data_IF_727479592897
#
_entry.id   IF_727479592897
#
_cell.length_a   1.000
_cell.length_b   1.000
_cell.length_c   1.000
_cell.angle_alpha   90.00
_cell.angle_beta   90.00
_cell.angle_gamma   90.00
#
_symmetry.space_group_name_H-M   'P 1'
#
loop_
_entity.id
_entity.type
_entity.pdbx_description
1 polymer ?
#
# COMPACT_ATOMS: atom_id res chain seq x y z
N UNK A 1 -6.62 -14.79 12.24
CA UNK A 1 -7.72 -15.14 11.53
C UNK A 1 -7.19 -15.04 10.12
N UNK A 2 -6.91 -13.89 8.89
CA UNK A 2 -6.46 -13.81 7.69
C UNK A 2 -5.51 -14.79 7.17
N UNK A 3 -4.21 -15.06 7.83
CA UNK A 3 -2.90 -15.73 7.92
C UNK A 3 -3.59 -17.44 7.89
N UNK A 4 -4.49 -17.68 9.35
CA UNK A 4 -5.28 -19.28 8.78
C UNK A 4 -6.26 -19.19 7.46
N UNK A 5 -6.82 -18.01 7.09
CA UNK A 5 -7.63 -18.38 5.84
C UNK A 5 -6.47 -18.36 4.53
N UNK A 6 -5.10 -17.67 4.32
CA UNK A 6 -4.16 -18.12 3.42
C UNK A 6 -3.77 -19.31 3.23
N UNK A 7 -2.93 -19.72 5.02
CA UNK A 7 -2.52 -21.22 4.88
C UNK A 7 -3.36 -22.05 4.36
N UNK A 8 -4.66 -22.19 5.26
CA UNK A 8 -5.41 -23.08 4.82
C UNK A 8 -6.13 -23.23 3.88
N UNK A 9 -6.08 -22.42 2.65
CA UNK A 9 -5.97 -22.35 0.97
C UNK A 9 -5.09 -22.82 0.52
N UNK A 10 -4.20 -22.50 1.04
CA UNK A 10 -2.45 -22.90 0.29
C UNK A 10 -2.36 -24.35 0.01
N UNK A 11 -2.94 -24.69 1.93
CA UNK A 11 -3.04 -26.38 2.11
C UNK A 11 -4.61 -27.12 1.10
N UNK A 12 -5.12 -26.43 0.53
CA UNK A 12 -6.50 -26.77 0.41
C UNK A 12 -6.90 -27.77 1.20
N UNK A 13 -7.24 -27.10 2.50
CA UNK A 13 -8.23 -27.92 3.31
C UNK A 13 -9.59 -26.99 2.77
N UNK A 14 -10.58 -27.91 3.06
CA UNK A 14 -12.38 -28.10 3.15
C UNK A 14 -12.48 -26.58 4.16
N UNK A 15 -12.11 -26.36 5.08
CA UNK A 15 -12.19 -25.38 6.21
C UNK A 15 -11.29 -24.78 7.32
N UNK A 16 -11.22 -24.06 8.05
CA UNK A 16 -10.29 -23.67 8.78
C UNK A 16 -11.23 -23.10 9.88
N UNK A 17 -10.44 -23.18 10.96
CA UNK A 17 -11.16 -22.80 12.88
C UNK A 17 -9.88 -21.63 13.19
N UNK A 18 -10.24 -21.04 14.01
CA UNK A 18 -10.35 -20.21 14.64
C UNK A 18 -11.17 -19.02 16.07
N UNK A 19 -10.90 -18.77 17.30
CA UNK A 19 -10.98 -18.07 17.91
C UNK A 19 -12.08 -17.04 17.68
N UNK A 20 -13.47 -16.93 17.89
CA UNK A 20 -14.28 -16.31 17.68
C UNK A 20 -13.83 -14.31 17.95
N UNK A 21 -14.78 -13.84 17.01
CA UNK A 21 -14.60 -12.70 18.05
C UNK A 21 -15.79 -11.46 17.37
N UNK A 22 -16.13 -11.13 17.54
CA UNK A 22 -17.29 -9.45 16.93
C UNK A 22 -17.00 -9.46 15.99
N UNK A 23 -15.60 -8.38 15.59
CA UNK A 23 -14.66 -7.69 14.55
C UNK A 23 -14.02 -8.74 13.58
N UNK A 24 -13.82 -10.18 13.83
CA UNK A 24 -13.54 -11.19 12.77
C UNK A 24 -15.03 -11.48 12.26
N UNK A 25 -16.31 -11.96 12.66
CA UNK A 25 -17.51 -12.18 12.26
C UNK A 25 -17.97 -10.93 11.99
N UNK A 26 -17.89 -10.07 11.42
CA UNK A 26 -17.93 -8.64 11.07
C UNK A 26 -17.60 -8.86 9.60
N UNK A 27 -15.89 -9.20 9.58
CA UNK A 27 -15.42 -9.13 8.25
C UNK A 27 -15.70 -10.29 7.86
N UNK A 28 -15.85 -11.68 8.29
CA UNK A 28 -16.69 -12.54 7.65
C UNK A 28 -17.55 -12.14 6.59
N UNK A 29 -18.48 -11.35 7.17
CA UNK A 29 -19.92 -11.50 6.88
C UNK A 29 -19.77 -10.67 5.69
N UNK A 30 -19.05 -9.32 5.26
CA UNK A 30 -18.31 -8.94 4.30
C UNK A 30 -17.78 -9.88 3.15
N UNK A 31 -17.00 -10.81 3.37
CA UNK A 31 -16.21 -12.04 2.90
C UNK A 31 -17.36 -12.97 2.01
N UNK A 32 -18.50 -12.77 2.88
CA UNK A 32 -19.65 -13.94 2.21
C UNK A 32 -19.94 -13.27 1.57
N UNK A 33 -21.09 -12.05 1.74
CA UNK A 33 -21.44 -11.05 0.43
C UNK A 33 -20.76 -10.78 -0.33
N UNK A 34 -19.74 -10.72 -0.73
CA UNK A 34 -18.57 -10.77 -1.81
C UNK A 34 -18.34 -11.86 -2.32
N UNK A 35 -18.71 -13.25 -1.20
CA UNK A 35 -18.90 -14.56 -2.65
C UNK A 35 -17.17 -15.26 -2.19
N UNK A 36 -16.16 -14.30 -1.55
CA UNK A 36 -15.04 -14.95 -1.63
C UNK A 36 -14.84 -15.91 -0.37
N UNK A 37 -15.54 -16.57 0.69
CA UNK A 37 -16.32 -17.19 1.49
C UNK A 37 -17.22 -18.18 1.38
N UNK A 38 -17.60 -19.55 1.21
CA UNK A 38 -18.62 -20.10 1.31
C UNK A 38 -20.11 -20.28 2.37
N UNK A 39 -19.51 -20.34 3.23
CA UNK A 39 -19.94 -19.81 4.98
C UNK A 39 -19.08 -20.08 5.88
N UNK A 40 -19.57 -19.30 6.93
CA UNK A 40 -19.27 -19.41 8.37
C UNK A 40 -20.04 -19.69 9.23
N UNK A 41 -19.49 -20.24 10.76
CA UNK A 41 -20.78 -20.67 11.40
C UNK A 41 -19.97 -20.65 12.94
N UNK A 42 -20.46 -19.66 13.82
CA UNK A 42 -19.96 -19.61 14.97
C UNK A 42 -20.39 -20.93 15.84
N UNK A 43 -19.35 -21.39 16.88
CA UNK A 43 -19.93 -22.37 17.17
C UNK A 43 -19.24 -22.65 19.01
N UNK A 44 -19.37 -23.23 19.71
CA UNK A 44 -18.28 -23.48 21.12
C UNK A 44 -17.58 -24.72 21.22
N UNK A 45 -16.40 -24.88 21.08
CA UNK A 45 -15.74 -25.99 21.30
C UNK A 45 -14.81 -25.73 22.74
N UNK A 46 -15.05 -27.04 23.38
CA UNK A 46 -14.45 -26.85 25.04
C UNK A 46 -14.33 -26.14 26.11
N UNK A 47 -16.09 -25.28 25.98
CA UNK A 47 -16.27 -24.14 26.38
C UNK A 47 -15.64 -22.34 25.75
N UNK A 48 -14.96 -22.60 24.68
CA UNK A 48 -14.43 -21.47 23.84
C UNK A 48 -14.86 -21.10 22.60
N UNK A 49 -15.42 -20.18 22.16
CA UNK A 49 -15.84 -19.57 21.27
C UNK A 49 -15.18 -19.96 19.71
N UNK A 50 -15.52 -20.08 19.08
CA UNK A 50 -14.53 -20.54 17.90
C UNK A 50 -15.35 -20.74 16.33
N UNK A 51 -14.77 -19.81 15.76
CA UNK A 51 -15.29 -19.41 14.39
C UNK A 51 -15.10 -21.01 13.14
N UNK A 52 -15.66 -21.25 12.39
CA UNK A 52 -15.23 -22.17 11.07
C UNK A 52 -15.76 -21.43 10.30
N UNK A 53 -14.74 -21.89 9.08
CA UNK A 53 -14.94 -20.89 7.47
C UNK A 53 -14.85 -22.08 6.21
N UNK A 54 -15.98 -22.18 5.86
CA UNK A 54 -15.64 -22.74 4.81
C UNK A 54 -15.43 -22.06 3.49
N UNK A 55 -14.08 -22.91 3.32
CA UNK A 55 -13.00 -21.85 1.70
C UNK A 55 -13.74 -22.46 0.26
N UNK A 56 -13.47 -21.31 -0.18
CA UNK A 56 -14.37 -21.55 -1.68
C UNK A 56 -13.12 -21.70 -2.59
N UNK A 57 -13.17 -22.90 -3.12
CA UNK A 57 -12.33 -23.03 -4.46
C UNK A 57 -13.13 -22.98 -5.81
N UNK A 58 -12.42 -22.33 -7.04
CA UNK A 58 -12.60 -22.43 -8.48
C UNK A 58 -11.82 -23.31 -8.91
N UNK A 59 -12.34 -24.56 -9.68
CA UNK A 59 -11.36 -24.77 -10.51
C UNK A 59 -10.38 -25.58 -10.20
N UNK A 60 -10.14 -26.24 -8.45
CA UNK A 60 -8.99 -26.51 -7.98
C UNK A 60 -8.19 -25.32 -7.46
N UNK A 61 -8.52 -23.88 -8.30
CA UNK A 61 -7.47 -22.60 -7.41
C UNK A 61 -8.58 -22.24 -6.26
N UNK A 62 -7.52 -21.55 -5.36
CA UNK A 62 -8.33 -20.84 -4.17
C UNK A 62 -8.82 -19.67 -4.98
N UNK A 63 -10.47 -19.27 -3.93
CA UNK A 63 -10.95 -18.09 -4.64
C UNK A 63 -10.65 -16.66 -4.57
N UNK A 64 -9.53 -16.56 -3.03
CA UNK A 64 -8.69 -15.53 -2.69
C UNK A 64 -7.61 -15.91 -2.78
N UNK A 65 -7.28 -15.00 -3.94
CA UNK A 65 -5.79 -14.66 -4.72
C UNK A 65 -4.70 -14.36 -3.87
N UNK A 66 -5.31 -13.01 -3.23
CA UNK A 66 -4.03 -12.92 -1.96
C UNK A 66 -5.26 -11.86 -1.04
N UNK A 67 -4.50 -12.24 0.11
CA UNK A 67 -5.14 -11.26 1.45
C UNK A 67 -3.76 -10.76 2.32
N UNK A 68 -4.14 -9.90 2.88
CA UNK A 68 -3.16 -8.72 3.45
C UNK A 68 -3.55 -7.73 4.19
N UNK A 69 -3.59 -7.77 5.44
CA UNK A 69 -3.65 -6.80 6.57
C UNK A 69 -3.01 -5.84 6.66
N UNK A 70 -3.28 -4.12 6.38
CA UNK A 70 -2.49 -3.14 6.75
C UNK A 70 -2.24 -2.33 7.09
N UNK A 71 -3.90 -1.99 7.93
CA UNK A 71 -3.36 -1.70 9.63
C UNK A 71 -3.11 -2.63 10.44
N UNK A 72 -2.23 -1.90 10.87
CA UNK A 72 -1.51 -2.95 12.01
C UNK A 72 -1.31 -2.12 13.54
N UNK A 73 -1.26 -2.86 14.69
CA UNK A 73 -1.19 -2.02 16.20
C UNK A 73 -0.15 -1.12 15.96
N UNK A 74 1.50 -1.64 15.72
CA UNK A 74 2.37 -0.44 15.20
C UNK A 74 2.17 0.45 14.23
N UNK A 75 1.13 0.60 12.86
CA UNK A 75 0.63 1.50 12.50
C UNK A 75 -0.62 1.57 12.00
N UNK A 76 -1.61 2.56 12.70
CA UNK A 76 -2.81 2.72 12.23
C UNK A 76 -2.48 3.59 10.97
N UNK A 77 -3.79 3.21 10.27
CA UNK A 77 -4.06 3.98 8.88
C UNK A 77 -5.13 4.37 8.91
N UNK A 78 -5.90 5.72 9.15
CA UNK A 78 -6.94 6.03 8.69
C UNK A 78 -7.40 6.94 7.24
N UNK A 79 -8.10 6.76 6.31
CA UNK A 79 -8.56 7.64 5.39
C UNK A 79 -9.93 7.97 5.63
N UNK A 80 -10.24 9.32 5.14
CA UNK A 80 -11.59 9.83 4.20
C UNK A 80 -11.58 8.96 3.32
N UNK A 81 -13.41 8.91 3.01
CA UNK A 81 -14.26 8.68 1.75
C UNK A 81 -13.62 8.90 0.56
N UNK A 82 -12.95 10.17 0.14
CA UNK A 82 -12.31 10.45 -1.41
C UNK A 82 -11.12 9.52 -0.82
N UNK A 83 -10.21 9.42 -0.27
CA UNK A 83 -9.02 8.71 0.00
C UNK A 83 -9.16 7.07 0.09
N UNK A 84 -10.49 6.33 -0.25
CA UNK A 84 -10.59 4.97 0.07
C UNK A 84 -9.97 4.47 -1.09
N UNK A 85 -9.07 3.52 -1.24
CA UNK A 85 -8.10 2.93 -2.23
C UNK A 85 -9.10 1.68 -2.89
N UNK A 86 -9.14 1.81 -4.00
CA UNK A 86 -9.67 0.73 -5.18
C UNK A 86 -8.61 -0.38 -5.34
N UNK A 87 -8.74 -1.65 -5.21
CA UNK A 87 -8.13 -2.72 -4.78
C UNK A 87 -7.83 -3.64 -6.43
N UNK A 88 -6.79 -3.77 -7.10
CA UNK A 88 -6.95 -3.62 -8.71
C UNK A 88 -7.80 -3.60 -9.41
N UNK A 89 -7.70 -1.89 -9.59
CA UNK A 89 -9.24 -1.41 -10.57
C UNK A 89 -10.75 -1.62 -10.24
N UNK A 90 -11.22 -2.18 -8.81
CA UNK A 90 -12.21 -2.66 -8.96
C UNK A 90 -12.70 -3.51 -8.96
N UNK A 91 -11.51 -5.05 -9.44
CA UNK A 91 -11.73 -6.45 -9.18
C UNK A 91 -11.41 -6.92 -8.23
N UNK A 92 -10.65 -6.13 -7.27
CA UNK A 92 -10.70 -6.82 -5.54
C UNK A 92 -11.61 -5.55 -4.87
N UNK A 93 -11.49 -6.37 -3.63
CA UNK A 93 -12.09 -5.39 -2.52
C UNK A 93 -11.65 -5.02 -1.48
N UNK A 94 -11.66 -4.06 -0.55
CA UNK A 94 -11.15 -3.54 0.54
C UNK A 94 -12.04 -3.09 1.89
N UNK A 95 -11.94 -3.80 2.88
CA UNK A 95 -12.60 -4.19 4.19
C UNK A 95 -12.00 -2.28 4.47
N UNK A 96 -12.92 -2.22 5.11
CA UNK A 96 -13.14 -0.78 6.43
C UNK A 96 -13.46 -0.74 7.51
N UNK A 97 -13.30 -0.42 8.22
CA UNK A 97 -14.01 -0.32 9.87
C UNK A 97 -13.96 1.50 9.68
N UNK A 98 -15.72 1.91 9.72
CA UNK A 98 -15.78 2.79 9.59
C UNK A 98 -17.02 3.02 10.82
N UNK A 99 -17.51 4.13 11.38
CA UNK A 99 -18.31 4.34 12.49
C UNK A 99 -19.81 3.33 12.22
N UNK A 100 -19.95 3.44 11.38
CA UNK A 100 -21.21 2.60 11.13
C UNK A 100 -21.20 0.86 11.11
N UNK A 101 -20.03 0.81 11.30
CA UNK A 101 -19.33 -0.84 11.09
C UNK A 101 -18.23 -1.15 10.24
N UNK A 102 -17.83 -2.28 10.02
CA UNK A 102 -17.21 -3.01 8.95
C UNK A 102 -17.67 -2.98 7.38
N UNK A 103 -17.48 -2.37 6.32
CA UNK A 103 -18.00 -2.76 5.64
C UNK A 103 -17.04 -2.64 4.30
N UNK A 104 -17.82 -2.83 2.94
CA UNK A 104 -16.47 -3.26 1.77
C UNK A 104 -16.20 -1.21 1.31
N UNK A 105 -15.27 -1.42 0.33
CA UNK A 105 -14.71 0.17 0.33
C UNK A 105 -16.20 0.66 -0.77
N UNK A 106 -16.73 -0.56 -1.82
CA UNK A 106 -17.91 0.33 -2.59
C UNK A 106 -19.01 0.94 -1.53
N UNK A 107 -19.45 -0.20 -0.65
CA UNK A 107 -20.26 0.10 0.86
C UNK A 107 -19.75 1.88 1.61
N UNK A 108 -18.28 2.07 1.52
CA UNK A 108 -18.29 2.85 2.54
C UNK A 108 -18.26 4.31 1.56
N UNK A 109 -18.17 4.63 0.16
CA UNK A 109 -18.20 5.27 -0.44
C UNK A 109 -19.39 5.73 -0.81
N UNK A 110 -20.31 5.05 -0.99
CA UNK A 110 -21.82 4.68 -1.05
C UNK A 110 -22.71 5.48 0.08
N UNK A 111 -22.21 5.41 1.50
CA UNK A 111 -22.62 6.17 2.49
C UNK A 111 -22.01 7.10 2.86
N UNK A 112 -20.86 7.41 2.36
CA UNK A 112 -20.03 8.80 2.59
C UNK A 112 -19.35 8.30 3.59
N UNK A 113 -19.12 7.28 4.25
CA UNK A 113 -18.05 6.67 5.76
C UNK A 113 -16.70 6.84 5.41
N UNK A 114 -16.05 7.53 5.64
CA UNK A 114 -14.43 7.14 5.67
C UNK A 114 -14.31 6.30 6.97
N UNK A 115 -12.96 5.65 7.39
CA UNK A 115 -12.76 4.69 8.03
C UNK A 115 -11.29 4.51 8.06
N UNK A 116 -10.97 3.17 8.83
CA UNK A 116 -9.45 2.89 8.88
C UNK A 116 -9.22 1.80 7.90
N UNK A 117 -8.68 3.00 6.69
CA UNK A 117 -8.66 1.85 5.32
C UNK A 117 -7.23 1.00 4.92
N UNK A 118 -6.96 0.47 5.12
CA UNK A 118 -5.73 -0.43 4.62
C UNK A 118 -5.35 -0.06 2.97
N UNK A 119 -4.59 1.11 2.84
CA UNK A 119 -3.27 1.03 1.93
C UNK A 119 -2.91 2.25 1.36
N UNK A 120 -1.48 3.04 1.65
CA UNK A 120 -0.87 3.71 0.97
C UNK A 120 -0.56 3.75 -0.04
N UNK A 121 -0.91 4.72 -1.30
CA UNK A 121 0.00 5.13 -2.14
C UNK A 121 1.42 5.29 -1.99
N UNK A 122 2.32 5.05 -2.26
CA UNK A 122 3.77 5.60 -2.39
C UNK A 122 3.99 7.70 -2.08
N UNK A 123 3.76 7.87 -1.39
CA UNK A 123 4.42 9.46 -0.85
C UNK A 123 5.34 9.77 -0.50
N UNK A 124 6.38 8.66 -1.85
CA UNK A 124 7.97 8.95 -2.14
C UNK A 124 8.17 10.55 -2.89
N UNK A 125 6.97 11.18 -2.76
CA UNK A 125 6.84 12.71 -3.61
C UNK A 125 7.49 13.70 -2.14
N UNK A 126 6.65 13.37 -1.53
CA UNK A 126 6.41 14.43 -0.58
C UNK A 126 7.66 14.11 0.59
N UNK A 127 8.49 13.40 0.40
CA UNK A 127 9.30 12.97 1.82
C UNK A 127 10.89 13.52 1.46
N UNK A 128 11.13 14.92 2.13
CA UNK A 128 12.69 15.59 1.89
C UNK A 128 13.69 14.59 1.72
N UNK A 129 14.00 14.86 0.09
CA UNK A 129 15.68 14.35 0.29
C UNK A 129 16.91 15.04 0.69
N UNK A 130 17.26 14.76 1.57
CA UNK A 130 18.78 15.48 2.33
C UNK A 130 19.32 15.12 1.56
N UNK A 131 20.73 16.31 1.35
CA UNK A 131 21.70 15.20 0.46
C UNK A 131 22.92 15.65 1.90
N UNK A 132 23.64 14.24 1.78
CA UNK A 132 25.08 14.16 2.47
C UNK A 132 26.11 15.17 1.85
N UNK A 133 26.98 15.79 3.58
CA UNK A 133 28.00 16.45 3.07
C UNK A 133 28.91 16.14 1.54
N UNK A 134 29.07 16.86 0.80
CA UNK A 134 30.16 16.68 -0.13
C UNK A 134 29.35 16.08 -1.96
N UNK A 135 28.20 16.52 -1.77
CA UNK A 135 27.07 16.63 -3.24
C UNK A 135 26.82 17.80 -3.23
N UNK A 136 27.27 18.28 -4.74
CA UNK A 136 26.94 19.64 -5.18
C UNK A 136 25.61 19.45 -6.05
N UNK A 137 24.64 19.91 -5.90
CA UNK A 137 23.69 19.74 -7.35
C UNK A 137 23.51 21.18 -7.75
N UNK A 138 23.48 21.30 -9.35
CA UNK A 138 23.20 22.02 -9.95
C UNK A 138 21.99 22.33 -10.83
N UNK A 139 20.67 23.41 -10.85
CA UNK A 139 19.69 22.55 -11.19
C UNK A 139 19.73 24.05 -12.62
N UNK A 140 19.91 23.55 -13.21
CA UNK A 140 19.71 24.69 -14.77
C UNK A 140 18.21 24.11 -15.76
N UNK A 141 17.38 24.92 -15.59
CA UNK A 141 16.07 24.96 -16.05
C UNK A 141 15.42 23.66 -15.71
N UNK A 142 15.44 22.74 -17.01
CA UNK A 142 15.03 21.96 -17.05
C UNK A 142 16.26 20.32 -16.61
N UNK A 143 17.38 20.76 -16.31
CA UNK A 143 18.57 19.71 -15.93
C UNK A 143 18.62 19.67 -14.73
N UNK A 144 18.80 18.60 -14.33
CA UNK A 144 19.54 18.22 -12.68
C UNK A 144 20.53 17.52 -12.96
N UNK A 145 21.84 18.34 -12.21
CA UNK A 145 22.97 17.70 -12.34
C UNK A 145 23.20 17.28 -11.07
N UNK A 146 23.43 16.25 -10.63
CA UNK A 146 24.20 15.83 -9.30
C UNK A 146 25.69 15.44 -9.22
N UNK A 147 26.59 16.11 -8.84
CA UNK A 147 28.28 15.92 -9.02
C UNK A 147 28.84 15.03 -7.01
N UNK A 148 29.47 14.42 -6.99
CA UNK A 148 29.37 14.35 -5.91
C UNK A 148 31.23 13.13 -6.06
N UNK A 149 32.20 12.22 -5.13
CA UNK A 149 33.02 12.48 -4.79
C UNK A 149 33.42 10.93 -5.91
N UNK A 150 31.87 10.00 -6.85
CA UNK A 150 32.29 8.86 -7.65
C UNK A 150 32.30 9.12 -8.65
N UNK A 151 31.56 10.52 -9.07
CA UNK A 151 30.72 11.08 -10.76
C UNK A 151 30.37 11.77 -10.55
N UNK A 152 29.48 12.21 -11.96
CA UNK A 152 28.62 13.05 -11.68
C UNK A 152 27.78 12.46 -13.06
N UNK A 153 26.19 13.00 -12.67
CA UNK A 153 25.22 12.01 -13.12
C UNK A 153 24.06 13.70 -13.57
N UNK A 154 23.78 13.46 -15.08
CA UNK A 154 22.88 14.07 -15.76
C UNK A 154 21.37 13.65 -15.66
N UNK A 155 20.29 14.64 -15.91
CA UNK A 155 19.17 13.89 -15.58
C UNK A 155 18.08 14.90 -15.90
N UNK A 156 16.88 15.00 -16.96
CA UNK A 156 16.18 15.95 -17.78
C UNK A 156 14.86 15.62 -16.88
N UNK A 157 14.77 16.67 -15.92
CA UNK A 157 13.30 16.46 -15.47
C UNK A 157 12.41 17.06 -16.47
N UNK A 158 11.00 16.21 -16.43
CA UNK A 158 10.12 16.59 -17.36
C UNK A 158 9.42 17.89 -17.28
N UNK A 159 8.27 18.10 -17.92
CA UNK A 159 7.94 19.53 -17.68
C UNK A 159 6.61 19.81 -16.49
N UNK A 160 6.12 18.90 -16.46
CA UNK A 160 5.46 18.61 -15.40
C UNK A 160 5.59 18.92 -13.68
N UNK A 161 7.11 18.73 -13.60
CA UNK A 161 7.78 18.57 -12.17
C UNK A 161 8.34 19.68 -12.14
N UNK A 162 8.11 20.26 -10.99
CA UNK A 162 9.04 21.33 -10.23
C UNK A 162 9.64 20.92 -9.06
N UNK A 163 11.11 21.24 -9.16
CA UNK A 163 12.00 20.93 -8.26
C UNK A 163 12.40 22.38 -7.72
N UNK A 164 12.89 22.62 -6.14
CA UNK A 164 13.00 23.77 -5.44
C UNK A 164 14.06 22.96 -4.58
N UNK A 165 14.98 23.75 -3.89
CA UNK A 165 16.18 23.12 -3.75
C UNK A 165 16.50 24.41 -2.46
N UNK A 166 15.70 23.93 -0.92
CA UNK A 166 16.41 25.25 -0.05
C UNK A 166 16.96 24.29 0.60
N UNK A 167 18.79 24.98 1.24
CA UNK A 167 19.40 24.95 1.42
C UNK A 167 19.99 23.28 1.19
N UNK A 168 20.33 22.46 2.48
CA UNK A 168 20.54 20.89 2.07
C UNK A 168 19.56 20.38 1.87
N UNK A 169 18.10 20.17 1.39
CA UNK A 169 16.85 19.18 1.28
C UNK A 169 16.92 19.69 -0.33
N UNK A 170 16.54 18.50 -1.22
CA UNK A 170 15.58 18.98 -2.29
C UNK A 170 14.00 18.46 -2.33
N UNK A 171 13.48 19.23 -2.57
CA UNK A 171 11.78 19.30 -3.06
C UNK A 171 11.61 18.86 -4.19
N UNK A 172 10.43 17.82 -4.03
CA UNK A 172 9.78 17.62 -5.49
C UNK A 172 8.14 18.31 -5.21
N UNK A 173 7.85 18.86 -6.17
CA UNK A 173 6.46 19.28 -6.32
C UNK A 173 5.84 19.05 -8.12
N UNK A 174 4.57 18.36 -8.30
CA UNK A 174 4.25 19.09 -9.63
C UNK A 174 3.78 20.16 -9.61
N UNK A 175 4.05 20.83 -10.91
CA UNK A 175 3.86 22.05 -11.44
C UNK A 175 2.53 22.48 -11.93
N UNK A 176 1.31 21.50 -11.43
CA UNK A 176 -0.11 21.81 -11.45
C UNK A 176 -0.63 20.99 -10.12
N UNK A 177 -1.47 21.96 -9.50
CA UNK A 177 -2.11 21.81 -8.23
C UNK A 177 -3.22 20.69 -8.56
N UNK A 178 -3.33 19.45 -8.58
CA UNK A 178 -4.46 18.95 -8.72
C UNK A 178 -3.94 17.69 -9.75
N UNK A 179 -2.97 17.20 -10.38
CA UNK A 179 -2.33 16.35 -11.67
C UNK A 179 -2.10 15.32 -10.87
N UNK A 180 -3.07 14.01 -11.22
CA UNK A 180 -2.48 12.75 -10.51
C UNK A 180 -1.29 12.14 -11.37
N UNK A 181 -1.23 12.56 -12.44
CA UNK A 181 -0.06 12.33 -13.50
C UNK A 181 1.22 13.14 -12.65
N UNK A 182 1.41 14.71 -12.16
CA UNK A 182 2.29 15.00 -12.54
C UNK A 182 2.41 15.00 -10.62
N UNK A 183 2.58 14.30 -9.93
CA UNK A 183 2.71 13.64 -8.38
C UNK A 183 2.97 11.92 -9.00
N UNK A 184 3.12 12.16 -9.80
CA UNK A 184 3.35 10.25 -10.11
C UNK A 184 4.92 10.22 -10.45
N UNK A 185 4.86 11.78 -11.22
CA UNK A 185 5.80 12.00 -12.09
C UNK A 185 7.11 12.46 -10.85
N UNK A 186 6.77 13.53 -10.46
CA UNK A 186 7.21 13.99 -9.10
C UNK A 186 8.00 13.08 -8.40
N UNK A 187 7.23 11.60 -7.97
CA UNK A 187 7.73 10.56 -7.04
C UNK A 187 8.75 9.90 -7.53
N UNK A 188 8.65 9.62 -8.97
CA UNK A 188 9.37 8.79 -9.68
C UNK A 188 10.87 9.92 -9.88
N UNK A 189 10.59 11.08 -10.58
CA UNK A 189 11.85 11.86 -10.23
C UNK A 189 12.90 12.25 -9.06
N UNK A 190 12.08 11.84 -7.89
CA UNK A 190 12.34 11.97 -6.57
C UNK A 190 13.32 10.82 -6.47
N UNK A 191 12.96 9.44 -6.59
CA UNK A 191 13.43 8.04 -5.95
C UNK A 191 15.07 8.17 -7.52
N UNK A 192 14.62 8.94 -8.51
CA UNK A 192 16.16 9.03 -9.80
C UNK A 192 16.57 9.86 -8.61
N UNK A 193 16.53 11.03 -8.29
CA UNK A 193 17.29 11.52 -7.65
C UNK A 193 17.71 11.29 -6.44
N UNK A 194 17.51 10.30 -5.57
CA UNK A 194 18.10 9.48 -4.33
C UNK A 194 18.67 8.89 -5.15
N UNK A 195 18.75 7.81 -5.93
CA UNK A 195 19.22 6.96 -6.43
C UNK A 195 20.49 7.46 -6.84
N UNK A 196 20.71 8.95 -7.54
CA UNK A 196 21.75 9.15 -8.01
C UNK A 196 22.64 9.95 -6.91
N UNK A 197 22.33 10.03 -6.36
CA UNK A 197 22.51 10.70 -4.56
C UNK A 197 23.38 9.66 -3.92
N UNK A 198 22.79 8.54 -3.57
CA UNK A 198 23.21 7.34 -3.11
C UNK A 198 24.28 6.53 -4.26
N UNK A 199 24.16 6.38 -5.42
CA UNK A 199 24.97 6.83 -5.95
C UNK A 199 26.82 6.82 -6.78
N UNK A 200 25.99 8.57 -6.26
CA UNK A 200 27.90 9.23 -6.50
C UNK A 200 28.27 9.40 -5.07
N UNK A 201 27.72 9.26 -4.03
CA UNK A 201 28.27 9.17 -2.98
C UNK A 201 29.11 8.07 -2.30
N UNK A 202 27.57 6.77 -1.94
CA UNK A 202 28.17 5.57 -1.95
C UNK A 202 28.52 4.25 -3.12
N UNK A 203 28.07 4.58 -4.18
CA UNK A 203 28.24 4.11 -5.02
C UNK A 203 27.04 2.27 -5.51
N UNK A 204 27.22 2.25 -6.54
CA UNK A 204 26.33 0.82 -6.57
C UNK A 204 26.51 -0.53 -6.62
N UNK A 205 26.31 -1.11 -5.73
CA UNK A 205 26.43 -2.43 -5.50
C UNK A 205 24.82 -3.33 -5.65
N UNK A 206 25.18 -4.43 -6.50
CA UNK A 206 24.00 -5.43 -7.17
C UNK A 206 24.02 -6.64 -6.39
N UNK A 207 22.90 -6.42 -5.15
CA UNK A 207 22.85 -7.74 -4.41
C UNK A 207 21.63 -8.53 -5.06
N UNK A 208 22.08 -9.99 -4.90
CA UNK A 208 20.79 -10.82 -5.64
C UNK A 208 20.48 -11.25 -4.58
N UNK A 209 19.17 -11.03 -4.17
CA UNK A 209 17.91 -11.69 -3.54
C UNK A 209 17.30 -12.64 -3.66
N UNK A 210 17.51 -14.19 -3.34
CA UNK A 210 16.38 -15.28 -3.38
C UNK A 210 15.62 -14.78 -2.70
N UNK A 211 13.98 -15.03 -3.71
CA UNK A 211 13.11 -14.62 -2.41
C UNK A 211 12.03 -16.12 -2.17
#
# INVERSE_FOLDING_TARGET
MLTRIRNGQMANKAQVAFPASKQKNAILEVLQSEGYVASFETGTVEGKPVTTVKLKYFQGKPVISKVKRVSRPGLRIFRGTDELPTVMGGYGIAIVSTSKGVMSDRAARASGQGGEAGFEMSRIAKKALTLPKGVEVSISGQSLKVKGSKGSFDFVVHDAVEVSQEDNVLKFKAKRDGDSAGWALAGTTRALANNMVIGVSQGFEKKLQLV
#
